data_IF_882599297361
#
_entry.id   IF_882599297361
#
_cell.length_a   1.000
_cell.length_b   1.000
_cell.length_c   1.000
_cell.angle_alpha   90.00
_cell.angle_beta   90.00
_cell.angle_gamma   90.00
#
_symmetry.space_group_name_H-M   'P 1'
#
loop_
_entity.id
_entity.type
_entity.pdbx_description
1 polymer ?
#
# COMPACT_ATOMS: atom_id res chain seq x y z
N UNK A 1 4.27 11.44 -13.81
CA UNK A 1 2.83 11.04 -14.31
C UNK A 1 1.92 10.09 -13.25
N UNK A 2 1.09 10.45 -13.34
CA UNK A 2 -0.08 9.54 -12.42
C UNK A 2 -1.06 9.46 -12.46
N UNK A 3 -1.24 7.96 -12.15
CA UNK A 3 -2.26 7.13 -12.64
C UNK A 3 -3.38 6.77 -11.17
N UNK A 4 -4.42 6.75 -12.13
CA UNK A 4 -5.73 6.37 -10.92
C UNK A 4 -6.39 4.97 -11.86
N UNK A 5 -6.89 4.24 -11.30
CA UNK A 5 -8.09 3.17 -11.06
C UNK A 5 -9.89 3.28 -10.57
N UNK A 6 -10.64 3.71 -11.69
CA UNK A 6 -12.02 4.17 -10.89
C UNK A 6 -13.03 3.74 -11.66
N UNK A 7 -14.17 3.53 -11.22
CA UNK A 7 -15.32 3.98 -11.48
C UNK A 7 -15.88 4.89 -12.26
N UNK A 8 -16.41 4.94 -14.00
CA UNK A 8 -17.06 6.04 -14.37
C UNK A 8 -18.20 5.35 -15.15
N UNK A 9 -19.50 6.09 -15.36
CA UNK A 9 -20.99 5.69 -15.39
C UNK A 9 -20.83 4.01 -15.17
N UNK A 10 -20.63 3.63 -13.87
CA UNK A 10 -20.83 1.66 -13.41
C UNK A 10 -19.92 0.99 -14.02
N UNK A 11 -18.80 1.53 -15.15
CA UNK A 11 -18.02 0.45 -15.32
C UNK A 11 -16.29 0.82 -15.08
N UNK A 12 -15.73 -0.10 -14.61
CA UNK A 12 -14.25 0.17 -14.52
C UNK A 12 -13.49 0.37 -15.39
N UNK A 13 -12.65 1.41 -15.06
CA UNK A 13 -11.95 2.01 -16.06
C UNK A 13 -10.20 2.96 -15.17
N UNK A 14 -9.40 3.32 -16.31
CA UNK A 14 -8.24 3.56 -15.71
C UNK A 14 -7.87 4.51 -16.47
N UNK A 15 -7.02 5.50 -16.40
CA UNK A 15 -6.47 6.33 -16.95
C UNK A 15 -5.35 7.63 -15.80
N UNK A 16 -4.84 8.11 -16.89
CA UNK A 16 -3.64 9.37 -16.13
C UNK A 16 -4.50 10.78 -15.94
N UNK A 17 -4.02 10.97 -14.74
CA UNK A 17 -4.43 12.26 -13.56
C UNK A 17 -3.46 13.51 -14.05
N UNK A 18 -4.40 14.80 -14.61
CA UNK A 18 -3.78 15.45 -14.61
C UNK A 18 -4.89 16.94 -13.90
N UNK A 19 -4.16 17.31 -12.84
CA UNK A 19 -4.76 18.24 -11.88
C UNK A 19 -6.27 17.51 -11.13
N UNK A 20 -7.41 18.00 -11.22
CA UNK A 20 -8.47 17.94 -11.22
C UNK A 20 -9.48 16.85 -12.07
N UNK A 21 -8.39 16.11 -13.72
CA UNK A 21 -9.24 15.67 -14.25
C UNK A 21 -8.56 14.15 -14.31
N UNK A 22 -9.29 13.31 -15.36
CA UNK A 22 -8.61 12.32 -15.39
C UNK A 22 -8.99 11.88 -17.10
N UNK A 23 -7.31 11.79 -17.71
CA UNK A 23 -7.82 10.83 -19.05
C UNK A 23 -8.12 9.71 -19.19
N UNK A 24 -9.35 9.11 -19.60
CA UNK A 24 -9.33 7.65 -19.62
C UNK A 24 -8.88 6.73 -20.48
N UNK A 25 -7.95 5.63 -20.14
CA UNK A 25 -7.28 4.80 -20.93
C UNK A 25 -8.45 3.93 -21.90
N UNK A 26 -8.39 3.75 -23.14
CA UNK A 26 -8.77 2.86 -24.11
C UNK A 26 -9.32 1.80 -23.28
N UNK A 27 -10.45 1.97 -23.46
CA UNK A 27 -11.41 0.41 -23.08
C UNK A 27 -10.91 -0.97 -23.20
N UNK A 28 -10.16 -1.32 -24.27
CA UNK A 28 -9.53 -2.41 -25.12
C UNK A 28 -8.32 -2.78 -24.28
N UNK A 29 -7.47 -1.58 -23.46
CA UNK A 29 -6.45 -1.79 -22.35
C UNK A 29 -6.86 -2.68 -21.12
N UNK A 30 -8.08 -2.58 -20.85
CA UNK A 30 -8.89 -3.28 -20.25
C UNK A 30 -9.08 -2.57 -18.97
N UNK A 31 -9.63 -2.81 -17.74
CA UNK A 31 -10.76 -2.65 -16.99
C UNK A 31 -9.77 -1.56 -15.30
N UNK A 32 -8.35 -1.63 -15.63
CA UNK A 32 -7.76 -1.29 -14.83
C UNK A 32 -6.17 -1.67 -15.09
N UNK A 33 -5.37 -0.67 -13.95
CA UNK A 33 -4.32 -0.42 -14.31
C UNK A 33 -3.94 -1.49 -14.37
N UNK A 34 -3.80 -2.49 -13.48
CA UNK A 34 -3.24 -3.81 -12.96
C UNK A 34 -3.56 -4.69 -14.15
N UNK A 35 -4.45 -4.86 -14.77
CA UNK A 35 -5.06 -5.58 -15.82
C UNK A 35 -3.83 -5.27 -16.78
N UNK A 36 -3.81 -3.78 -17.27
CA UNK A 36 -2.49 -3.52 -18.88
C UNK A 36 -1.86 -4.18 -18.33
N UNK A 37 -0.67 -3.62 -16.61
CA UNK A 37 0.30 -3.71 -16.68
C UNK A 37 0.98 -5.46 -16.99
N UNK A 38 -0.12 -6.48 -17.04
CA UNK A 38 0.19 -7.88 -16.63
C UNK A 38 -0.36 -8.30 -18.10
N UNK A 39 -0.73 -7.62 -18.92
CA UNK A 39 -0.29 -7.71 -20.97
C UNK A 39 0.38 -7.31 -21.28
N UNK A 40 1.44 -6.45 -20.23
CA UNK A 40 2.68 -6.32 -20.57
C UNK A 40 2.99 -4.65 -20.92
N UNK A 41 1.70 -4.00 -20.95
CA UNK A 41 1.27 -2.55 -21.06
C UNK A 41 2.81 -1.74 -20.21
N UNK A 42 3.42 -1.09 -20.52
CA UNK A 42 5.16 -0.25 -20.49
C UNK A 42 5.03 1.10 -20.44
N UNK A 43 3.97 1.50 -21.62
CA UNK A 43 4.11 2.93 -22.09
C UNK A 43 2.87 3.30 -22.35
N UNK A 44 2.37 4.51 -21.55
CA UNK A 44 1.22 5.09 -21.27
C UNK A 44 1.18 6.75 -22.37
N UNK A 45 1.44 6.65 -24.03
CA UNK A 45 0.80 7.16 -25.00
C UNK A 45 -0.31 7.79 -24.80
N UNK A 46 -0.49 9.04 -24.47
CA UNK A 46 -1.99 9.72 -24.19
C UNK A 46 -2.43 9.64 -25.94
N UNK A 47 -3.82 8.48 -26.35
CA UNK A 47 -4.19 8.78 -27.53
C UNK A 47 -5.38 10.16 -27.31
N UNK A 48 -6.19 10.57 -27.86
CA UNK A 48 -7.20 11.04 -27.49
C UNK A 48 -8.04 10.92 -26.63
N UNK A 49 -8.34 11.06 -25.24
CA UNK A 49 -8.91 10.37 -24.42
C UNK A 49 -9.83 11.18 -23.76
N UNK A 50 -11.26 10.72 -23.86
CA UNK A 50 -12.40 11.05 -22.78
C UNK A 50 -11.83 11.83 -21.59
N UNK A 51 -11.76 12.88 -21.45
CA UNK A 51 -11.38 13.42 -20.11
C UNK A 51 -12.34 14.08 -19.62
N UNK A 52 -12.28 13.33 -18.10
CA UNK A 52 -13.84 13.26 -17.47
C UNK A 52 -13.01 14.34 -16.01
N UNK A 53 -13.77 14.86 -14.97
CA UNK A 53 -13.35 15.45 -14.29
C UNK A 53 -13.26 14.49 -12.69
N UNK A 54 -12.44 14.35 -12.04
CA UNK A 54 -12.46 13.44 -10.83
C UNK A 54 -13.08 13.51 -10.04
N UNK A 55 -14.36 14.53 -9.76
CA UNK A 55 -15.12 14.16 -9.01
C UNK A 55 -16.85 13.73 -9.88
N UNK A 56 -16.55 12.97 -10.86
CA UNK A 56 -17.37 12.78 -11.97
C UNK A 56 -17.05 10.71 -11.64
N UNK A 57 -15.98 10.68 -11.16
CA UNK A 57 -15.49 9.61 -10.84
C UNK A 57 -15.23 8.76 -9.52
N UNK A 58 -15.32 7.51 -9.21
CA UNK A 58 -14.95 7.22 -7.74
C UNK A 58 -13.80 6.48 -7.95
N UNK A 59 -12.76 6.80 -7.47
CA UNK A 59 -11.64 6.40 -6.70
C UNK A 59 -11.42 4.86 -6.55
N UNK A 60 -10.69 3.61 -7.10
CA UNK A 60 -10.56 2.44 -6.63
C UNK A 60 -9.20 2.34 -6.28
N UNK A 61 -9.06 1.30 -5.59
CA UNK A 61 -7.24 0.64 -5.65
C UNK A 61 -6.50 1.05 -6.95
N UNK A 62 -5.35 1.87 -7.26
CA UNK A 62 -4.85 1.45 -8.40
C UNK A 62 -4.24 0.61 -8.66
N UNK A 63 -4.85 -1.02 -8.00
CA UNK A 63 -4.35 -2.24 -8.42
C UNK A 63 -5.60 -3.02 -8.14
N UNK A 64 -6.58 -2.36 -8.05
CA UNK A 64 -7.69 -3.51 -6.98
C UNK A 64 -7.78 -5.46 -7.31
N UNK A 65 -7.18 -5.66 -8.57
CA UNK A 65 -7.28 -7.07 -8.56
C UNK A 65 -5.99 -7.49 -8.54
N UNK A 66 -5.29 -7.36 -7.43
CA UNK A 66 -3.75 -7.90 -7.64
C UNK A 66 -3.80 -9.29 -7.97
N UNK A 67 -2.60 -9.66 -9.05
CA UNK A 67 -2.41 -11.25 -9.50
C UNK A 67 -1.83 -11.96 -8.56
N UNK A 68 -1.27 -11.96 -6.99
CA UNK A 68 -0.89 -12.50 -6.49
C UNK A 68 -0.89 -11.84 -4.86
N UNK A 69 -0.46 -12.17 -4.25
CA UNK A 69 -0.50 -11.56 -2.81
C UNK A 69 0.08 -10.51 -2.74
N UNK A 70 0.09 -8.94 -1.91
CA UNK A 70 0.65 -8.37 -1.50
C UNK A 70 2.10 -9.16 -1.29
N UNK A 71 3.09 -8.72 -1.32
CA UNK A 71 4.08 -9.05 -0.70
C UNK A 71 4.84 -7.88 0.42
N UNK A 72 5.06 -8.15 1.38
CA UNK A 72 5.07 -7.28 2.56
C UNK A 72 6.50 -7.22 3.65
N UNK A 73 7.37 -5.96 4.11
CA UNK A 73 8.06 -6.44 4.53
C UNK A 73 7.88 -6.05 6.56
N UNK A 74 8.43 -6.81 7.38
CA UNK A 74 8.32 -6.69 8.33
C UNK A 74 9.72 -5.69 9.01
N UNK A 75 9.51 -4.87 9.86
CA UNK A 75 10.44 -4.32 11.08
C UNK A 75 11.54 -3.51 9.85
N UNK A 76 10.91 -3.07 8.94
CA UNK A 76 11.99 -2.07 7.55
C UNK A 76 12.52 -0.56 8.08
N UNK A 77 11.59 -0.24 8.99
CA UNK A 77 11.82 0.79 9.76
C UNK A 77 13.06 0.97 10.60
N UNK A 78 14.03 2.21 10.45
CA UNK A 78 14.93 1.76 12.29
C UNK A 78 14.04 2.31 13.49
N UNK A 79 13.07 3.53 13.18
CA UNK A 79 12.08 3.68 14.47
C UNK A 79 11.16 2.92 14.90
N UNK A 80 10.95 2.23 13.88
CA UNK A 80 9.70 1.02 13.87
C UNK A 80 10.64 0.03 15.37
N UNK A 81 11.93 -0.51 14.48
CA UNK A 81 12.64 -1.29 15.32
C UNK A 81 13.12 -0.65 16.83
N UNK A 82 13.56 0.59 16.71
CA UNK A 82 13.62 1.09 18.28
C UNK A 82 12.86 0.98 19.01
N UNK A 83 11.49 1.43 18.51
CA UNK A 83 10.01 1.40 19.47
C UNK A 83 9.79 0.02 19.62
N UNK A 84 9.58 -1.27 19.13
CA UNK A 84 9.50 -2.88 19.80
C UNK A 84 10.24 -3.08 20.22
N UNK A 85 11.94 -2.53 20.37
CA UNK A 85 13.11 -2.85 21.62
C UNK A 85 12.97 -2.04 22.58
N UNK A 86 11.99 -0.81 22.43
CA UNK A 86 12.49 0.25 24.19
C UNK A 86 13.33 0.37 24.02
N UNK A 87 14.19 0.83 22.70
CA UNK A 87 15.73 1.47 22.88
C UNK A 87 16.02 2.45 22.18
N UNK A 88 16.39 3.49 22.74
CA UNK A 88 16.72 5.11 21.57
C UNK A 88 16.97 4.36 19.87
N UNK A 89 16.66 4.92 18.87
CA UNK A 89 16.96 4.82 17.43
C UNK A 89 18.13 4.47 16.82
N UNK A 90 19.18 5.58 18.12
CA UNK A 90 20.74 4.85 17.58
C UNK A 90 21.50 3.64 18.25
N UNK A 91 20.63 2.94 19.35
CA UNK A 91 20.58 1.79 19.53
C UNK A 91 19.94 0.36 19.41
N UNK A 92 18.96 0.86 18.27
CA UNK A 92 18.39 0.02 17.89
C UNK A 92 18.68 -1.44 16.89
N UNK A 93 18.79 -2.38 17.23
CA UNK A 93 19.28 -3.72 16.38
C UNK A 93 18.42 -4.32 15.47
N UNK A 94 18.77 -3.63 13.69
CA UNK A 94 17.96 -4.19 12.60
C UNK A 94 18.35 -5.43 11.73
N UNK A 95 17.44 -5.74 11.74
CA UNK A 95 17.48 -7.49 10.95
C UNK A 95 18.86 -7.05 9.79
N UNK A 96 19.45 -8.30 10.14
CA UNK A 96 20.49 -8.47 8.84
C UNK A 96 19.94 -9.05 7.70
N UNK A 97 18.92 -9.82 7.39
CA UNK A 97 17.95 -9.91 6.60
C UNK A 97 16.71 -9.29 6.31
N UNK A 98 15.99 -8.91 4.84
CA UNK A 98 14.82 -8.47 4.75
C UNK A 98 13.70 -9.59 5.34
N UNK A 99 12.92 -9.12 6.18
CA UNK A 99 11.57 -10.50 6.55
C UNK A 99 10.50 -9.66 5.95
N UNK A 100 10.29 -10.94 5.08
CA UNK A 100 9.14 -11.22 4.09
C UNK A 100 8.02 -12.18 4.93
N UNK A 101 6.59 -11.00 4.36
CA UNK A 101 5.10 -11.89 4.58
C UNK A 101 4.46 -11.61 3.56
N UNK A 102 3.33 -11.62 3.42
CA UNK A 102 2.60 -11.29 2.62
C UNK A 102 0.54 -11.31 2.70
N UNK A 103 -0.15 -10.14 2.09
CA UNK A 103 -1.15 -10.62 2.43
C UNK A 103 -2.36 -10.65 1.21
N UNK A 104 -3.34 -11.50 1.28
CA UNK A 104 -4.30 -11.73 0.35
C UNK A 104 -4.57 -10.76 -0.31
N UNK A 105 -4.90 -11.44 -1.89
CA UNK A 105 -5.18 -10.58 -2.46
C UNK A 105 -6.81 -9.80 -2.33
N UNK A 106 -7.45 -10.45 -1.63
CA UNK A 106 -8.87 -9.44 -1.39
C UNK A 106 -8.80 -9.08 0.20
N UNK A 107 -7.61 -8.49 0.74
CA UNK A 107 -7.47 -7.11 1.63
C UNK A 107 -7.42 -6.05 0.81
N UNK A 108 -7.24 -6.08 -0.57
CA UNK A 108 -7.50 -4.39 -1.37
C UNK A 108 -8.55 -3.92 -0.97
N UNK A 109 -8.21 -2.59 -0.60
CA UNK A 109 -9.54 -1.73 -0.80
C UNK A 109 -9.76 -0.38 -1.33
N UNK A 110 -10.44 0.30 -1.77
CA UNK A 110 -10.07 1.87 -2.50
C UNK A 110 -9.63 2.88 -1.13
N UNK A 111 -8.72 3.93 -1.70
CA UNK A 111 -8.89 4.97 -0.90
C UNK A 111 -9.79 5.64 0.07
N UNK A 112 -11.14 5.75 -0.51
CA UNK A 112 -11.88 5.68 0.23
C UNK A 112 -13.22 5.04 0.60
N UNK A 113 -12.49 3.29 0.60
CA UNK A 113 -13.62 2.30 0.90
C UNK A 113 -13.89 2.17 2.57
N UNK A 114 -14.83 1.97 2.74
CA UNK A 114 -15.33 1.76 4.37
C UNK A 114 -14.56 0.52 4.63
N UNK A 115 -13.76 0.14 6.24
CA UNK A 115 -13.40 -1.10 6.25
C UNK A 115 -14.28 -1.71 7.26
N UNK A 116 -14.64 -2.96 7.46
CA UNK A 116 -14.94 -3.76 7.64
C UNK A 116 -14.20 -4.31 9.03
N UNK A 117 -14.65 -3.68 10.48
CA UNK A 117 -14.14 -4.82 11.27
C UNK A 117 -15.16 -5.34 11.90
N UNK A 118 -14.81 -6.27 12.12
CA UNK A 118 -15.67 -8.04 13.29
C UNK A 118 -15.40 -7.98 14.57
N UNK A 119 -16.12 -7.24 15.70
CA UNK A 119 -15.12 -7.42 16.85
C UNK A 119 -15.06 -8.96 17.37
N UNK A 120 -16.04 -10.17 16.73
CA UNK A 120 -15.65 -11.41 16.54
C UNK A 120 -14.59 -12.21 16.37
N UNK A 121 -14.20 -11.23 15.44
CA UNK A 121 -12.59 -11.69 14.52
C UNK A 121 -11.73 -11.24 15.14
N UNK A 122 -11.59 -9.83 15.23
CA UNK A 122 -10.43 -8.76 16.09
C UNK A 122 -10.97 -8.07 17.15
N UNK A 123 -10.16 -7.67 18.25
CA UNK A 123 -10.23 -6.69 18.80
C UNK A 123 -9.00 -5.54 18.70
N UNK A 124 -8.34 -6.04 18.22
CA UNK A 124 -6.85 -5.59 18.06
C UNK A 124 -6.26 -5.27 16.30
N UNK A 125 -7.31 -4.44 15.99
CA UNK A 125 -6.71 -3.85 14.41
C UNK A 125 -6.17 -2.47 14.85
N UNK A 126 -4.86 -2.85 14.18
CA UNK A 126 -3.92 -1.92 14.31
C UNK A 126 -3.55 -1.01 13.03
N UNK A 127 -2.91 0.23 12.85
CA UNK A 127 -2.60 0.98 11.21
C UNK A 127 -1.29 0.60 11.09
N UNK A 128 -0.98 0.71 9.74
CA UNK A 128 0.20 1.08 9.38
C UNK A 128 0.49 1.41 7.95
N UNK A 129 0.85 2.79 8.46
CA UNK A 129 1.03 3.31 6.73
C UNK A 129 2.90 3.27 6.42
N UNK A 130 2.42 2.79 5.10
CA UNK A 130 3.75 2.42 4.19
C UNK A 130 3.91 2.87 2.61
N UNK A 131 4.69 2.61 1.98
CA UNK A 131 5.03 3.16 0.71
C UNK A 131 4.77 1.61 0.81
N UNK A 132 3.99 1.79 -0.79
CA UNK A 132 3.88 0.80 -1.79
C UNK A 132 4.63 0.93 -3.12
N UNK A 133 4.95 -0.04 -3.48
CA UNK A 133 5.98 0.08 -4.67
C UNK A 133 5.15 -0.99 -5.66
N UNK A 134 5.09 -0.57 -7.18
CA UNK A 134 4.07 -1.35 -7.94
C UNK A 134 5.38 -1.53 -8.81
N UNK A 135 5.14 -3.01 -9.40
CA UNK A 135 6.52 -3.28 -10.77
C UNK A 135 5.51 -3.31 -11.81
N UNK A 136 6.37 -2.69 -12.57
CA UNK A 136 5.77 -2.46 -14.23
C UNK A 136 6.72 -3.42 -14.90
N UNK A 137 7.70 -4.43 -14.69
CA UNK A 137 8.80 -5.00 -15.27
C UNK A 137 9.12 -6.18 -14.46
N UNK A 138 8.85 -7.24 -14.91
CA UNK A 138 9.48 -8.60 -14.12
C UNK A 138 10.87 -8.80 -14.58
N UNK A 139 10.71 -9.43 -13.50
CA UNK A 139 12.01 -10.83 -13.84
C UNK A 139 13.21 -11.43 -12.69
N UNK A 140 14.30 -11.97 -12.82
CA UNK A 140 14.85 -12.89 -11.94
C UNK A 140 16.30 -12.43 -12.10
N UNK A 141 17.14 -12.65 -10.98
CA UNK A 141 18.58 -12.15 -10.71
C UNK A 141 18.38 -10.85 -11.01
N UNK A 142 17.78 -10.26 -10.79
CA UNK A 142 17.81 -8.82 -10.87
C UNK A 142 19.10 -7.75 -10.25
N UNK A 143 19.86 -7.25 -11.32
CA UNK A 143 20.67 -6.78 -10.08
C UNK A 143 20.53 -5.27 -9.48
N UNK A 144 21.30 -5.10 -8.70
CA UNK A 144 20.95 -3.90 -7.58
C UNK A 144 20.93 -2.59 -8.23
N UNK A 145 22.18 -2.06 -9.22
CA UNK A 145 22.13 -1.27 -10.20
C UNK A 145 20.76 -0.92 -10.93
N UNK A 146 19.86 -2.07 -11.98
CA UNK A 146 19.04 -2.12 -12.54
C UNK A 146 17.50 -2.42 -11.91
N UNK A 147 17.62 -2.28 -10.51
CA UNK A 147 16.31 -2.61 -9.57
C UNK A 147 15.52 -1.93 -9.66
N UNK A 148 15.25 -0.80 -9.59
CA UNK A 148 14.44 0.90 -10.04
C UNK A 148 14.08 0.81 -11.41
N UNK A 149 14.63 0.18 -12.12
CA UNK A 149 13.60 0.31 -13.75
C UNK A 149 12.68 -0.67 -13.75
N UNK A 150 12.42 -1.59 -13.18
CA UNK A 150 11.68 -2.26 -12.54
C UNK A 150 10.30 -1.90 -12.20
N UNK A 151 10.56 -0.57 -11.29
CA UNK A 151 9.13 0.02 -10.54
C UNK A 151 8.73 0.71 -11.93
N UNK A 152 7.29 0.64 -11.62
CA UNK A 152 6.13 1.41 -12.34
C UNK A 152 5.44 2.61 -11.84
N UNK A 153 5.90 2.82 -10.96
CA UNK A 153 5.20 3.53 -9.70
C UNK A 153 5.21 3.10 -8.02
N UNK A 154 4.49 4.03 -7.59
CA UNK A 154 4.55 4.13 -5.58
C UNK A 154 2.95 4.58 -5.46
N UNK A 155 2.41 4.01 -4.49
CA UNK A 155 1.18 4.70 -3.80
C UNK A 155 0.90 4.29 -2.28
N UNK A 156 0.46 4.66 -1.74
CA UNK A 156 0.02 4.99 -0.22
C UNK A 156 -0.75 3.84 0.09
N UNK A 157 -0.35 2.69 1.00
CA UNK A 157 -1.10 1.67 1.39
C UNK A 157 -1.08 1.39 2.96
N UNK A 158 -2.24 1.37 4.10
CA UNK A 158 -2.25 1.06 4.83
C UNK A 158 -2.50 -0.44 5.16
N UNK A 159 -1.36 -0.86 5.69
CA UNK A 159 -1.08 -2.65 6.53
C UNK A 159 -2.21 -2.61 7.26
N UNK A 160 -3.27 -2.49 7.45
CA UNK A 160 -4.33 -3.02 9.16
C UNK A 160 -3.95 -3.89 8.98
N UNK A 161 -3.33 -4.58 10.96
CA UNK A 161 -3.15 -5.72 11.38
C UNK A 161 -3.67 -5.98 12.18
N UNK A 162 -4.01 -7.54 12.27
CA UNK A 162 -5.14 -7.89 13.61
C UNK A 162 -3.98 -8.73 14.60
N UNK A 163 -3.51 -7.83 15.51
CA UNK A 163 -2.39 -8.09 16.26
C UNK A 163 -2.28 -9.35 17.45
N UNK A 164 -3.84 -9.55 17.67
CA UNK A 164 -4.15 -11.04 18.16
C UNK A 164 -4.43 -12.60 17.80
N UNK A 165 -4.60 -11.97 15.99
CA UNK A 165 -4.42 -13.15 15.04
C UNK A 165 -3.14 -13.76 14.59
N UNK A 166 -2.16 -12.22 14.72
CA UNK A 166 -1.12 -12.64 14.26
C UNK A 166 0.08 -13.04 15.41
N UNK A 167 -0.14 -12.77 16.92
CA UNK A 167 0.40 -13.58 17.77
C UNK A 167 -0.25 -14.88 17.78
N UNK A 168 -1.53 -15.05 17.55
CA UNK A 168 -2.26 -16.72 18.43
C UNK A 168 -1.85 -17.32 17.42
N UNK A 169 -1.40 -17.59 15.93
CA UNK A 169 -1.40 -18.28 15.10
C UNK A 169 0.19 -18.41 14.60
N UNK A 170 1.06 -17.37 15.27
CA UNK A 170 2.38 -17.59 15.29
C UNK A 170 3.02 -17.14 13.83
N UNK A 171 2.27 -17.21 12.52
CA UNK A 171 2.86 -16.72 11.22
C UNK A 171 1.98 -15.41 10.71
N UNK A 172 2.04 -14.08 10.43
CA UNK A 172 1.70 -13.09 10.10
C UNK A 172 0.37 -13.10 9.41
N UNK A 173 0.25 -14.42 8.25
CA UNK A 173 -0.63 -14.23 7.41
C UNK A 173 -2.23 -13.62 8.03
N UNK A 174 -2.49 -14.70 8.64
CA UNK A 174 -3.85 -14.84 8.85
C UNK A 174 -3.94 -13.12 9.89
N UNK A 175 -3.29 -12.67 10.96
CA UNK A 175 -3.64 -11.25 11.08
C UNK A 175 -3.28 -10.05 9.83
N UNK A 176 -2.78 -10.28 9.08
CA UNK A 176 -2.61 -9.39 7.61
C UNK A 176 -3.12 -9.79 6.65
N UNK A 177 -4.55 -10.86 6.56
CA UNK A 177 -5.18 -10.82 5.54
C UNK A 177 -7.04 -11.35 6.02
N UNK A 178 -7.32 -10.15 6.73
CA UNK A 178 -8.66 -9.62 6.28
C UNK A 178 -9.07 -8.97 5.43
N UNK A 179 -10.43 -9.20 4.69
CA UNK A 179 -11.00 -8.99 3.74
C UNK A 179 -10.67 -7.45 3.89
N UNK A 180 -10.54 -6.51 2.97
CA UNK A 180 -10.18 -5.17 2.59
C UNK A 180 -9.28 -4.26 3.92
N UNK A 181 -8.54 -4.65 4.14
CA UNK A 181 -7.50 -4.57 5.50
C UNK A 181 -6.08 -4.25 4.73
N UNK A 182 -5.86 -3.95 3.29
CA UNK A 182 -5.04 -3.14 2.48
C UNK A 182 -5.74 -2.05 1.48
N UNK A 183 -6.36 -1.27 2.41
CA UNK A 183 -6.61 -0.03 1.39
C UNK A 183 -5.35 0.83 0.68
N UNK A 184 -5.61 0.96 -0.58
CA UNK A 184 -4.35 1.91 -1.17
C UNK A 184 -4.69 2.50 -1.92
N UNK A 185 -3.66 3.89 -2.50
CA UNK A 185 -4.28 4.99 -3.17
C UNK A 185 -4.12 6.13 -3.17
N UNK A 186 -4.07 7.07 -3.27
CA UNK A 186 -5.88 7.28 -4.05
C UNK A 186 -4.99 7.27 -5.65
N UNK A 187 -3.87 7.56 -5.64
CA UNK A 187 -3.10 7.27 -7.13
C UNK A 187 -2.14 6.59 -7.23
N UNK A 188 -1.40 5.97 -8.77
CA UNK A 188 -0.12 5.49 -8.50
C UNK A 188 0.47 6.26 -9.36
N UNK A 189 1.84 7.23 -8.64
CA UNK A 189 2.84 7.91 -8.90
C UNK A 189 4.10 7.68 -9.32
N UNK A 190 4.55 7.47 -10.98
CA UNK A 190 5.80 7.50 -11.50
C UNK A 190 6.64 7.78 -10.69
N UNK A 191 7.98 6.93 -11.18
CA UNK A 191 9.20 7.48 -10.88
C UNK A 191 9.86 8.57 -10.55
N UNK A 192 9.28 8.98 -12.43
CA UNK A 192 9.77 11.14 -12.71
C UNK A 192 8.85 11.54 -11.88
N UNK A 193 7.89 11.57 -11.48
CA UNK A 193 7.01 12.51 -10.60
C UNK A 193 7.37 12.24 -9.27
N UNK A 194 8.13 11.59 -8.72
CA UNK A 194 8.34 12.10 -7.28
C UNK A 194 9.94 12.12 -7.02
N UNK A 195 10.39 13.13 -6.50
CA UNK A 195 11.89 13.72 -6.11
C UNK A 195 12.81 12.42 -6.23
N UNK A 196 12.44 11.93 -4.77
CA UNK A 196 13.06 10.63 -3.98
C UNK A 196 12.32 9.55 -3.46
N UNK A 197 12.07 8.37 -4.11
CA UNK A 197 10.76 7.42 -3.18
C UNK A 197 12.18 7.18 -1.60
N UNK A 198 13.09 7.29 -1.45
CA UNK A 198 13.56 7.23 -0.19
C UNK A 198 14.07 8.45 0.83
N UNK A 199 13.56 9.77 0.09
CA UNK A 199 13.24 11.01 1.14
C UNK A 199 11.92 11.50 0.94
N UNK A 200 10.42 10.60 1.58
CA UNK A 200 9.09 10.82 1.43
C UNK A 200 8.52 11.05 2.95
N UNK A 201 7.90 12.20 3.49
CA UNK A 201 7.55 12.14 4.46
C UNK A 201 6.06 11.09 4.96
N UNK A 202 5.79 10.54 5.48
CA UNK A 202 4.61 9.77 5.48
C UNK A 202 4.31 9.36 7.17
N UNK A 203 3.04 9.74 6.96
CA UNK A 203 2.18 9.98 8.36
C UNK A 203 1.20 8.96 8.19
N UNK A 204 0.37 8.88 9.36
CA UNK A 204 -1.31 8.17 9.80
C UNK A 204 -1.62 8.76 11.31
N UNK A 205 -2.97 9.48 10.43
CA UNK A 205 -3.75 9.63 11.76
C UNK A 205 -4.63 8.73 11.83
N UNK A 206 -5.46 9.05 13.00
CA UNK A 206 -6.71 8.40 13.51
C UNK A 206 -7.41 9.20 14.45
N UNK A 207 -8.52 9.43 13.92
CA UNK A 207 -9.56 10.77 14.14
C UNK A 207 -9.37 12.11 14.05
N UNK A 208 -8.07 12.59 13.31
CA UNK A 208 -7.12 13.60 13.25
C UNK A 208 -6.11 13.90 13.87
N UNK A 209 -5.97 12.70 14.76
CA UNK A 209 -4.77 12.83 15.50
C UNK A 209 -3.40 11.75 15.15
N UNK A 210 -2.60 12.57 14.95
CA UNK A 210 -1.06 11.64 14.74
C UNK A 210 -1.02 10.99 15.52
N UNK A 211 -0.80 8.99 14.86
CA UNK A 211 -0.12 8.37 15.40
C UNK A 211 1.06 8.21 14.42
N UNK A 212 1.72 7.76 13.41
CA UNK A 212 2.87 7.48 13.05
C UNK A 212 3.47 9.04 12.36
N UNK A 213 4.16 9.67 12.55
CA UNK A 213 5.22 10.72 11.65
C UNK A 213 6.15 9.84 11.42
N UNK A 214 7.20 10.02 10.62
CA UNK A 214 8.09 9.55 9.82
C UNK A 214 9.07 9.88 7.91
N UNK A 215 9.50 9.52 7.82
CA UNK A 215 10.70 9.41 6.20
C UNK A 215 10.91 8.28 5.86
N UNK A 216 10.90 8.03 4.61
CA UNK A 216 11.26 6.70 3.94
C UNK A 216 12.46 6.92 3.84
N UNK A 217 13.53 7.71 4.91
CA UNK A 217 15.14 7.72 4.42
C UNK A 217 15.57 6.85 5.57
N UNK A 218 14.48 6.50 6.76
CA UNK A 218 14.51 5.55 7.82
C UNK A 218 14.21 4.26 7.30
N UNK A 219 14.00 3.73 6.16
CA UNK A 219 14.02 2.42 5.80
C UNK A 219 15.25 1.88 6.12
N UNK A 220 15.36 0.40 6.09
CA UNK A 220 17.00 -0.53 6.30
C UNK A 220 17.38 -1.00 5.56
N UNK A 221 16.06 -1.84 4.70
CA UNK A 221 16.00 -1.89 3.00
C UNK A 221 15.63 -1.47 2.36
N UNK A 222 16.64 -0.64 1.54
CA UNK A 222 16.20 0.17 0.76
C UNK A 222 15.41 -0.25 -0.69
N UNK A 223 14.71 -0.23 -1.75
CA UNK A 223 13.78 -0.40 -2.36
C UNK A 223 14.47 -1.31 -3.51
N UNK A 224 15.52 -0.92 -4.50
CA UNK A 224 16.57 -1.58 -5.07
C UNK A 224 16.86 -2.85 -4.24
N UNK A 225 17.16 -2.76 -3.02
CA UNK A 225 17.85 -3.75 -2.26
C UNK A 225 16.44 -5.00 -2.50
N UNK A 226 15.29 -4.63 -1.66
CA UNK A 226 14.09 -5.69 -1.71
C UNK A 226 13.66 -6.19 -3.30
N UNK A 227 13.83 -5.30 -3.97
CA UNK A 227 13.54 -6.15 -5.42
C UNK A 227 14.85 -7.00 -6.06
N UNK A 228 15.88 -6.76 -5.63
CA UNK A 228 16.72 -7.85 -5.65
C UNK A 228 16.86 -9.11 -5.10
N UNK A 229 16.81 -9.10 -3.40
CA UNK A 229 16.63 -9.98 -2.50
C UNK A 229 15.27 -10.83 -3.85
N UNK A 230 14.36 -10.27 -4.09
CA UNK A 230 12.95 -11.21 -3.93
C UNK A 230 13.31 -11.79 -4.98
N UNK A 231 13.88 -11.05 -6.04
CA UNK A 231 14.08 -11.63 -7.54
C UNK A 231 14.67 -12.79 -7.75
N UNK A 232 15.89 -12.83 -6.59
CA UNK A 232 16.72 -14.16 -6.48
C UNK A 232 16.35 -15.74 -6.12
N UNK A 233 14.86 -14.87 -5.34
CA UNK A 233 14.40 -16.84 -4.66
C UNK A 233 12.93 -16.82 -5.93
N UNK A 234 12.37 -15.68 -6.21
CA UNK A 234 11.00 -15.77 -7.20
C UNK A 234 11.37 -15.31 -8.78
N UNK A 235 10.33 -15.60 -9.28
CA UNK A 235 10.30 -14.69 -10.52
C UNK A 235 9.05 -13.70 -10.06
N UNK A 236 9.39 -12.04 -10.47
CA UNK A 236 8.72 -11.00 -10.18
C UNK A 236 8.24 -10.68 -11.44
N UNK A 237 7.08 -10.50 -11.39
CA UNK A 237 6.07 -9.96 -12.57
C UNK A 237 5.55 -8.58 -12.89
N UNK A 238 5.13 -8.20 -13.83
CA UNK A 238 4.62 -6.43 -14.04
C UNK A 238 2.68 -6.89 -13.11
N UNK A 239 2.46 -5.61 -12.03
CA UNK A 239 1.71 -5.60 -11.40
C UNK A 239 1.89 -5.76 -10.12
N UNK A 240 2.91 -6.96 -9.73
CA UNK A 240 3.74 -6.87 -8.44
C UNK A 240 3.80 -6.29 -7.54
N UNK A 241 2.92 -6.16 -6.29
CA UNK A 241 2.76 -4.88 -5.41
C UNK A 241 3.79 -5.40 -4.06
N UNK A 242 5.14 -4.33 -3.57
CA UNK A 242 5.45 -4.85 -2.09
C UNK A 242 5.38 -3.60 -1.50
N UNK A 243 4.72 -3.69 0.23
CA UNK A 243 4.54 -2.70 0.48
C UNK A 243 5.80 -2.82 1.86
N UNK A 244 6.53 -1.78 1.84
CA UNK A 244 7.83 -1.88 2.33
C UNK A 244 7.98 -1.59 3.79
N UNK A 245 7.23 -1.88 4.12
CA UNK A 245 7.44 -1.50 5.78
C UNK A 245 6.70 -0.25 6.56
N UNK A 246 6.20 -0.15 7.54
CA UNK A 246 5.65 0.86 8.07
C UNK A 246 6.63 1.58 8.99
N UNK A 247 6.93 2.80 10.12
CA UNK A 247 7.48 3.43 10.72
C UNK A 247 7.22 3.16 12.25
N UNK A 248 7.77 3.86 13.07
CA UNK A 248 6.75 3.91 14.47
C UNK A 248 5.91 4.56 14.59
N UNK A 249 5.43 4.22 15.81
CA UNK A 249 3.66 4.91 16.34
C UNK A 249 2.78 3.75 16.29
N UNK A 250 2.88 2.55 16.09
CA UNK A 250 1.82 1.72 15.75
C UNK A 250 1.01 1.44 16.87
N UNK A 251 0.06 0.88 17.00
CA UNK A 251 -0.82 1.12 18.00
C UNK A 251 -0.51 -0.18 19.18
N UNK A 252 0.05 -1.46 18.76
CA UNK A 252 0.68 -2.00 19.71
C UNK A 252 1.87 -1.83 20.65
N UNK A 253 2.54 -0.78 20.30
CA UNK A 253 3.69 -0.62 20.73
C UNK A 253 3.55 0.68 21.52
N UNK A 254 2.46 0.88 21.62
CA UNK A 254 2.12 2.25 22.33
C UNK A 254 2.17 1.93 23.80
N UNK A 255 2.00 2.81 24.66
CA UNK A 255 1.57 2.66 26.45
C UNK A 255 0.83 4.10 26.98
N UNK A 256 -0.65 3.78 27.09
CA UNK A 256 -1.27 2.32 26.48
C UNK A 256 -1.36 1.83 25.31
N UNK A 257 -1.25 0.39 25.03
CA UNK A 257 -1.54 0.13 24.06
C UNK A 257 -3.02 0.87 22.97
N UNK A 258 -2.98 0.74 21.95
CA UNK A 258 -3.96 1.80 21.18
C UNK A 258 -4.44 0.47 19.81
N UNK A 259 -5.82 0.70 19.89
CA UNK A 259 -6.10 -0.07 18.62
C UNK A 259 -7.33 0.44 18.30
N UNK A 260 -7.61 0.56 16.65
CA UNK A 260 -9.09 1.09 16.21
C UNK A 260 -10.00 0.11 16.93
N UNK A 261 -11.36 0.81 16.96
CA UNK A 261 -12.66 1.09 16.97
C UNK A 261 -13.36 1.46 16.22
N UNK A 262 -14.99 0.81 16.18
CA UNK A 262 -16.29 0.85 15.20
C UNK A 262 -16.28 2.67 15.28
N UNK A 263 -16.33 2.89 14.02
CA UNK A 263 -16.78 4.44 14.01
C UNK A 263 -15.22 5.62 13.59
N UNK A 264 -14.41 4.73 13.95
CA UNK A 264 -12.99 5.23 13.67
C UNK A 264 -12.49 5.86 12.07
N UNK A 265 -11.86 7.30 12.01
CA UNK A 265 -11.74 7.54 10.93
C UNK A 265 -9.69 7.39 10.49
N UNK A 266 -8.96 6.45 9.79
CA UNK A 266 -7.68 6.25 9.31
C UNK A 266 -7.67 7.35 8.23
N UNK A 267 -6.75 8.12 8.51
CA UNK A 267 -5.90 8.61 7.58
C UNK A 267 -4.47 8.20 7.02
N UNK A 268 -3.73 7.56 5.88
CA UNK A 268 -2.47 7.89 6.01
C UNK A 268 -2.05 8.60 4.42
N UNK A 269 -1.16 9.34 4.64
CA UNK A 269 -0.78 9.89 4.19
C UNK A 269 1.13 9.82 3.82
N UNK A 270 1.47 10.26 2.38
CA UNK A 270 2.92 10.17 2.11
C UNK A 270 3.04 11.32 0.70
N UNK A 271 4.08 12.08 1.28
CA UNK A 271 4.27 13.24 1.02
C UNK A 271 4.77 13.28 -0.73
N UNK A 272 3.99 13.99 -2.07
CA UNK A 272 4.31 13.75 -3.33
C UNK A 272 3.79 12.46 -4.17
N UNK A 273 2.75 11.89 -3.11
CA UNK A 273 1.55 10.81 -3.59
C UNK A 273 0.32 11.14 -3.56
N UNK A 274 -0.06 11.39 -2.01
CA UNK A 274 -1.32 11.57 -1.92
C UNK A 274 -1.81 10.96 -0.36
N UNK A 275 -3.18 11.13 -0.15
CA UNK A 275 -3.72 10.23 1.17
C UNK A 275 -5.02 9.55 0.42
N UNK A 276 -5.19 8.37 1.79
CA UNK A 276 -5.97 7.53 1.49
C UNK A 276 -7.11 7.70 2.89
N UNK A 277 -8.15 7.86 3.40
CA UNK A 277 -9.10 7.61 4.00
C UNK A 277 -10.09 6.86 4.57
N UNK A 278 -10.24 5.84 5.21
CA UNK A 278 -11.03 4.99 5.86
C UNK A 278 -11.71 5.18 6.82
N UNK A 279 -13.25 4.69 6.86
CA UNK A 279 -13.33 4.76 8.14
C UNK A 279 -14.15 3.46 8.65
N UNK A 280 -13.92 2.67 10.16
CA UNK A 280 -13.90 1.66 10.70
C UNK A 280 -15.54 0.79 10.58
N UNK A 281 -16.61 -0.09 10.39
CA UNK A 281 -17.79 -0.02 10.03
C UNK A 281 -18.11 -1.55 10.54
N UNK A 282 -19.04 -1.60 10.77
CA UNK A 282 -19.54 -2.68 11.43
C UNK A 282 -19.63 -4.07 10.58
N UNK A 283 -19.46 -5.57 10.54
CA UNK A 283 -20.12 -6.34 8.93
C UNK A 283 -22.08 -5.79 9.25
N UNK A 284 -22.03 -6.16 7.90
CA UNK A 284 -23.42 -6.17 7.40
C UNK A 284 -24.30 -7.38 8.60
N UNK A 285 -25.45 -6.95 8.94
CA UNK A 285 -26.46 -7.97 9.48
C UNK A 285 -26.45 -9.32 8.58
N UNK A 286 -26.75 -10.15 8.78
CA UNK A 286 -26.87 -11.45 8.48
C UNK A 286 -28.15 -11.81 7.57
N UNK A 287 -29.21 -10.26 7.50
CA UNK A 287 -30.48 -10.54 7.16
C UNK A 287 -30.21 -8.97 5.58
N UNK A 288 -29.09 -8.82 5.11
CA UNK A 288 -28.62 -8.19 3.91
C UNK A 288 -27.88 -8.65 2.85
#
# INVERSE_FOLDING_TARGET
MRFASVIHAGEPRWGVVEQDTIGLAPAAWGPDLGAWLQRGGSRVEPPDREVVALDEVTLRAPIPEPRRNIICLGLNYRDHAAEVQGVPLAEAAVPEQPMFFTKATTTVAGPHDDIVLDPEVTRRLDWEVELAVVLGRGGRHVPLGEALDHVFGYTVINDLSARDLQKRHGQFFLGKSMDGTAPMGPELVAPGALPDPHDLGLECRVNGTVKQASTTAHLVFGIAEIITVLSRVMTLLPGDIIATGTPGGVGFAREPREFLQLGDEVACRIAGIGSIRNRLVAPPSPAD
#
